data_IF_001888615850
#
_entry.id   IF_001888615850
#
_cell.length_a   1.000
_cell.length_b   1.000
_cell.length_c   1.000
_cell.angle_alpha   90.00
_cell.angle_beta   90.00
_cell.angle_gamma   90.00
#
_symmetry.space_group_name_H-M   'P 1'
#
loop_
_entity.id
_entity.type
_entity.pdbx_description
1 polymer ?
#
# COMPACT_ATOMS: atom_id res chain seq x y z
N UNK A 1 8.58 -14.70 10.16
CA UNK A 1 8.03 -13.59 11.26
C UNK A 1 8.44 -12.23 11.10
N UNK A 2 7.49 -11.81 10.44
CA UNK A 2 7.87 -10.21 10.28
C UNK A 2 7.02 -9.70 11.77
N UNK A 3 7.52 -8.73 12.59
CA UNK A 3 7.39 -7.79 13.43
C UNK A 3 5.87 -6.61 13.19
N UNK A 4 5.40 -6.38 13.76
CA UNK A 4 4.38 -5.08 13.60
C UNK A 4 4.69 -3.62 13.21
N UNK A 5 6.37 -3.63 13.91
CA UNK A 5 7.38 -2.33 13.66
C UNK A 5 7.48 -2.68 11.64
N UNK A 6 7.69 -3.76 11.34
CA UNK A 6 8.25 -3.14 9.47
C UNK A 6 7.28 -2.55 8.78
N UNK A 7 5.57 -3.01 9.28
CA UNK A 7 4.74 -2.16 8.53
C UNK A 7 4.53 -0.35 8.77
N UNK A 8 5.14 -0.01 9.71
CA UNK A 8 5.01 1.47 9.74
C UNK A 8 6.08 2.09 9.09
N UNK A 9 6.88 1.83 8.53
CA UNK A 9 7.50 2.84 7.37
C UNK A 9 7.01 1.74 5.52
N UNK A 10 6.19 0.83 5.85
CA UNK A 10 5.51 0.31 4.61
C UNK A 10 4.35 1.23 4.21
N UNK A 11 3.86 1.49 2.58
CA UNK A 11 2.96 1.95 2.03
C UNK A 11 2.33 1.26 1.69
N UNK A 12 1.06 1.00 1.86
CA UNK A 12 -0.22 0.57 1.33
C UNK A 12 -0.62 1.24 -0.34
N UNK A 13 -0.57 0.05 -1.12
CA UNK A 13 -0.57 0.38 -2.26
C UNK A 13 -1.79 0.80 -3.16
N UNK A 14 -2.39 1.36 -3.00
CA UNK A 14 -4.02 2.03 -3.75
C UNK A 14 -3.89 1.64 -5.55
N UNK A 15 -4.97 1.61 -6.26
CA UNK A 15 -5.16 1.72 -7.89
C UNK A 15 -6.67 2.40 -8.16
N UNK A 16 -6.17 3.54 -8.58
CA UNK A 16 -7.71 4.23 -8.97
C UNK A 16 -7.43 4.80 -10.51
N UNK A 17 -9.08 4.94 -10.96
CA UNK A 17 -8.46 5.72 -12.31
C UNK A 17 -9.02 7.06 -12.57
N UNK A 18 -9.36 7.58 -11.25
CA UNK A 18 -10.23 9.05 -10.81
C UNK A 18 -8.96 9.60 -9.66
N UNK A 19 -7.84 9.82 -10.54
CA UNK A 19 -6.76 10.38 -9.10
C UNK A 19 -7.12 11.58 -8.74
N UNK A 20 -8.14 12.56 -9.24
CA UNK A 20 -8.70 13.99 -8.84
C UNK A 20 -9.48 13.31 -7.72
N UNK A 21 -10.20 12.22 -7.25
CA UNK A 21 -10.64 12.06 -5.72
C UNK A 21 -9.60 11.88 -4.99
N UNK A 22 -8.53 10.75 -4.73
CA UNK A 22 -7.64 10.91 -3.90
C UNK A 22 -7.61 12.21 -2.85
N UNK A 23 -7.79 13.63 -3.12
CA UNK A 23 -8.20 14.80 -1.95
C UNK A 23 -9.22 14.12 -1.39
N UNK A 24 -10.39 13.89 -1.77
CA UNK A 24 -11.74 13.25 -1.11
C UNK A 24 -11.19 11.77 0.30
N UNK A 25 -10.18 10.98 -0.42
CA UNK A 25 -9.93 10.05 0.23
C UNK A 25 -10.19 9.81 2.24
N UNK A 26 -10.88 9.12 2.37
CA UNK A 26 -11.43 9.34 4.04
C UNK A 26 -10.63 7.71 4.83
N UNK A 27 -10.23 6.90 3.85
CA UNK A 27 -10.06 5.31 4.36
C UNK A 27 -9.57 4.67 3.19
N UNK A 28 -9.14 3.37 3.33
CA UNK A 28 -8.89 2.28 2.20
C UNK A 28 -9.75 1.09 2.59
N UNK A 29 -9.89 0.16 1.37
CA UNK A 29 -10.67 -0.89 1.84
C UNK A 29 -10.01 -1.68 1.82
N UNK A 30 -10.05 -3.22 1.93
CA UNK A 30 -8.99 -4.49 1.62
C UNK A 30 -10.25 -5.58 1.83
N UNK A 31 -10.05 -6.97 1.50
CA UNK A 31 -10.67 -7.77 1.68
C UNK A 31 -9.85 -8.74 2.72
N UNK A 32 -10.67 -9.49 3.20
CA UNK A 32 -9.69 -10.26 4.35
C UNK A 32 -9.71 -11.90 3.38
N UNK A 33 -10.56 -11.75 1.95
CA UNK A 33 -10.24 -12.91 1.48
C UNK A 33 -8.91 -12.90 0.17
N UNK A 34 -8.15 -12.06 0.24
CA UNK A 34 -7.04 -11.70 -0.92
C UNK A 34 -5.99 -11.85 0.22
N UNK A 35 -4.68 -12.68 -0.54
CA UNK A 35 -3.30 -12.66 -0.22
C UNK A 35 -2.61 -11.03 0.15
N UNK A 36 -2.56 -10.95 1.15
CA UNK A 36 -1.37 -9.70 1.00
C UNK A 36 -0.15 -9.94 1.70
N UNK A 37 0.89 -9.13 0.75
CA UNK A 37 2.38 -8.93 1.06
C UNK A 37 2.96 -7.85 1.74
N UNK A 38 4.14 -8.57 2.46
CA UNK A 38 5.03 -7.06 2.41
C UNK A 38 5.58 -7.31 1.47
N UNK A 39 6.35 -6.07 0.64
CA UNK A 39 7.50 -6.49 -0.49
C UNK A 39 8.41 -4.82 -0.03
N UNK A 40 9.80 -5.75 -0.50
CA UNK A 40 10.66 -4.97 -0.78
C UNK A 40 11.15 -4.24 -1.91
N UNK A 41 11.10 -2.66 -2.08
CA UNK A 41 11.63 -2.17 -3.69
C UNK A 41 13.49 -2.80 -3.72
N UNK A 42 13.87 -3.65 -4.12
CA UNK A 42 15.37 -3.93 -4.76
C UNK A 42 15.91 -2.99 -5.85
N UNK A 43 15.05 -2.64 -6.97
CA UNK A 43 15.68 -1.95 -8.20
C UNK A 43 14.44 -1.56 -8.35
N UNK A 44 14.93 0.30 -9.33
CA UNK A 44 13.99 0.69 -10.42
C UNK A 44 14.22 1.53 -11.59
N UNK A 45 13.55 0.91 -12.20
CA UNK A 45 14.81 1.56 -13.82
C UNK A 45 14.26 3.55 -13.35
N UNK A 46 13.18 3.81 -13.28
CA UNK A 46 12.83 5.37 -13.14
C UNK A 46 13.51 5.98 -11.89
N UNK A 47 13.70 7.64 -12.14
CA UNK A 47 14.34 8.14 -11.12
C UNK A 47 12.87 8.65 -10.10
N UNK A 48 11.41 8.04 -10.37
CA UNK A 48 10.18 8.84 -9.91
C UNK A 48 9.20 7.31 -9.34
N UNK A 49 8.35 7.17 -8.48
CA UNK A 49 7.64 6.33 -7.41
C UNK A 49 8.45 5.78 -6.88
N UNK A 50 8.64 4.28 -6.38
CA UNK A 50 8.92 3.75 -5.52
C UNK A 50 10.59 3.65 -5.79
N UNK A 51 11.25 3.74 -4.54
CA UNK A 51 12.81 3.51 -4.60
C UNK A 51 13.23 2.22 -3.84
N UNK A 52 14.28 1.57 -4.30
CA UNK A 52 14.95 0.74 -3.70
C UNK A 52 15.27 0.74 -1.95
N UNK A 53 14.87 -0.07 -1.15
CA UNK A 53 14.92 0.07 0.12
C UNK A 53 13.18 0.54 0.70
N UNK A 54 12.09 1.09 0.12
CA UNK A 54 11.06 1.27 -0.04
C UNK A 54 10.06 -0.10 0.28
N UNK A 55 9.76 0.02 1.65
CA UNK A 55 8.75 -1.25 1.94
C UNK A 55 6.80 -1.07 1.33
N UNK A 56 6.32 -1.95 0.42
CA UNK A 56 5.13 -2.23 -0.04
C UNK A 56 3.93 -3.07 0.45
N UNK A 57 3.31 -2.86 0.81
CA UNK A 57 1.88 -3.98 1.35
C UNK A 57 1.29 -3.69 -0.54
N UNK A 58 0.76 -4.75 -0.64
CA UNK A 58 0.08 -5.25 -1.89
C UNK A 58 -0.43 -6.45 -2.29
N UNK A 59 -1.69 -6.69 -3.02
CA UNK A 59 -2.30 -7.38 -3.27
C UNK A 59 -1.28 -8.66 -4.23
N UNK A 60 -0.92 -10.10 -3.33
CA UNK A 60 -0.06 -11.03 -4.12
C UNK A 60 -0.64 -11.35 -5.32
N UNK A 61 -1.44 -11.14 -5.82
CA UNK A 61 -2.14 -11.60 -7.49
C UNK A 61 -1.62 -10.11 -8.35
N UNK A 62 -1.20 -9.45 -7.52
CA UNK A 62 -1.17 -7.83 -8.76
C UNK A 62 0.00 -7.71 -8.16
N UNK A 63 1.34 -8.37 -7.44
CA UNK A 63 2.24 -7.33 -7.11
C UNK A 63 3.26 -7.38 -8.33
N UNK A 64 3.58 -8.67 -8.91
CA UNK A 64 4.51 -9.00 -10.14
C UNK A 64 4.05 -8.45 -11.61
N UNK A 65 2.56 -8.24 -11.49
CA UNK A 65 2.68 -7.30 -13.19
C UNK A 65 2.64 -6.12 -12.96
N UNK A 66 2.52 -5.28 -11.39
CA UNK A 66 2.18 -3.86 -10.94
C UNK A 66 3.80 -3.55 -10.91
N UNK A 67 4.91 -4.44 -10.43
CA UNK A 67 5.82 -4.31 -10.58
C UNK A 67 6.71 -4.06 -11.63
N UNK A 68 6.29 -5.35 -13.04
CA UNK A 68 6.62 -4.89 -14.60
C UNK A 68 6.45 -3.55 -15.07
N UNK A 69 4.93 -3.13 -14.80
CA UNK A 69 4.51 -2.07 -15.41
C UNK A 69 5.08 -0.83 -14.92
N UNK A 70 5.54 -0.67 -13.25
CA UNK A 70 6.18 0.23 -12.66
C UNK A 70 7.57 0.19 -13.32
N UNK A 71 8.03 -0.79 -13.35
CA UNK A 71 9.50 -0.88 -13.51
C UNK A 71 10.42 -0.89 -12.37
N UNK A 72 9.88 -1.89 -11.37
CA UNK A 72 10.77 -2.06 -10.10
C UNK A 72 10.64 -2.73 -10.06
N UNK A 73 11.82 -3.72 -9.43
CA UNK A 73 12.24 -5.20 -8.77
C UNK A 73 11.56 -5.27 -7.56
N UNK A 74 10.32 -5.79 -7.14
CA UNK A 74 10.11 -6.55 -5.68
C UNK A 74 10.62 -7.73 -4.93
N UNK A 75 10.67 -7.78 -3.78
CA UNK A 75 11.28 -8.77 -3.15
C UNK A 75 10.25 -8.83 -1.91
N UNK A 76 9.47 -10.12 -1.97
CA UNK A 76 8.00 -10.57 -1.09
C UNK A 76 9.37 -10.83 0.21
N UNK A 77 8.54 -10.14 0.97
CA UNK A 77 9.17 -10.53 2.55
C UNK A 77 8.71 -11.24 3.48
N UNK A 78 7.18 -11.29 3.48
CA UNK A 78 6.11 -11.89 4.60
C UNK A 78 4.82 -11.94 4.30
N UNK A 79 3.94 -12.70 4.46
CA UNK A 79 2.57 -12.30 4.51
C UNK A 79 2.03 -11.34 5.74
N UNK A 80 1.05 -10.42 5.04
CA UNK A 80 0.41 -9.44 5.74
C UNK A 80 -0.92 -10.15 6.04
N UNK A 81 -1.43 -10.04 7.49
CA UNK A 81 -2.61 -11.02 7.92
C UNK A 81 -3.68 -9.99 7.97
N UNK A 82 -5.46 -9.98 7.49
CA UNK A 82 -5.89 -9.24 7.36
C UNK A 82 -6.54 -8.39 8.90
N UNK A 83 -6.07 -9.16 9.99
CA UNK A 83 -5.50 -8.62 11.81
C UNK A 83 -4.51 -7.31 11.37
N UNK A 84 -3.50 -7.67 10.82
CA UNK A 84 -2.76 -6.44 10.44
C UNK A 84 -3.26 -5.70 9.92
N UNK A 85 -3.78 -5.95 8.41
CA UNK A 85 -4.23 -4.59 8.21
C UNK A 85 -5.38 -4.19 8.50
N UNK A 86 -6.29 -4.30 9.12
CA UNK A 86 -7.84 -3.70 9.98
C UNK A 86 -6.86 -2.81 11.35
N UNK A 87 -5.52 -3.15 11.97
CA UNK A 87 -4.97 -2.61 12.44
C UNK A 87 -3.81 -1.36 11.72
N UNK A 88 -4.11 -0.96 10.97
CA UNK A 88 -3.49 -0.15 10.25
C UNK A 88 -4.30 1.15 10.22
N UNK A 89 -3.50 2.27 10.98
CA UNK A 89 -3.95 3.93 10.41
C UNK A 89 -2.90 4.37 9.56
N UNK A 90 -3.61 4.66 8.27
CA UNK A 90 -2.22 5.47 7.56
C UNK A 90 -2.30 6.66 7.65
N UNK A 91 -1.30 7.58 7.01
CA UNK A 91 -1.16 8.79 6.56
C UNK A 91 -1.46 8.98 5.05
N UNK A 92 -2.32 9.73 5.18
CA UNK A 92 -2.14 10.15 3.58
C UNK A 92 -1.10 10.77 2.76
N UNK A 93 -0.80 10.36 1.47
CA UNK A 93 0.13 10.87 0.86
C UNK A 93 0.61 12.61 0.74
N UNK A 94 -1.02 13.27 0.74
CA UNK A 94 -1.05 14.46 0.31
C UNK A 94 -0.67 15.28 2.31
N UNK A 95 -0.64 14.67 3.33
CA UNK A 95 -0.48 15.34 4.51
C UNK A 95 0.75 16.11 4.68
N UNK A 96 0.33 17.30 5.03
CA UNK A 96 0.87 18.44 5.47
C UNK A 96 0.71 19.24 3.94
N UNK A 97 0.61 18.88 2.72
CA UNK A 97 -0.04 19.89 1.82
C UNK A 97 -1.05 21.10 1.58
N UNK A 98 -0.44 22.10 1.52
CA UNK A 98 -1.75 23.41 1.82
C UNK A 98 -1.69 23.35 3.13
N UNK A 99 -1.66 22.85 3.97
CA UNK A 99 -1.59 22.63 5.83
C UNK A 99 -2.81 21.97 6.11
N UNK A 100 -3.14 20.73 4.78
CA UNK A 100 -3.90 19.72 4.88
C UNK A 100 -4.02 18.14 5.24
N UNK A 101 -5.03 17.38 5.08
CA UNK A 101 -4.69 16.24 4.76
C UNK A 101 -3.92 15.19 6.23
N UNK A 102 -4.57 16.07 7.65
CA UNK A 102 -3.69 15.82 8.84
C UNK A 102 -4.11 14.78 9.24
N UNK A 103 -5.42 14.51 8.84
CA UNK A 103 -6.14 13.22 9.53
C UNK A 103 -5.99 12.10 9.30
N UNK A 104 -6.02 10.64 10.59
CA UNK A 104 -6.29 9.52 9.96
C UNK A 104 -6.66 8.66 9.01
N UNK A 105 -6.20 7.76 8.31
CA UNK A 105 -6.95 6.96 7.38
C UNK A 105 -6.74 5.56 7.13
N UNK A 106 -8.20 5.24 7.98
CA UNK A 106 -8.20 3.76 8.55
C UNK A 106 -7.81 2.89 7.12
N UNK A 107 -7.68 1.88 7.54
CA UNK A 107 -7.86 0.53 6.99
C UNK A 107 -9.41 -0.36 7.09
N UNK A 108 -10.31 -0.34 6.15
CA UNK A 108 -11.64 -0.93 6.82
C UNK A 108 -11.57 -2.56 5.65
N UNK A 109 -12.15 -3.34 6.45
CA UNK A 109 -12.98 -4.07 5.70
C UNK A 109 -13.80 -4.17 4.54
N UNK A 110 -13.88 -4.89 3.48
CA UNK A 110 -14.64 -4.03 2.37
C UNK A 110 -15.30 -5.59 1.59
N UNK A 111 -16.51 -6.17 1.40
CA UNK A 111 -16.77 -7.18 0.52
C UNK A 111 -16.86 -6.83 -1.25
N UNK A 112 -16.40 -5.65 -1.42
CA UNK A 112 -16.37 -5.39 -2.58
C UNK A 112 -15.31 -5.32 -3.63
N UNK A 113 -13.96 -5.30 -2.63
CA UNK A 113 -13.09 -5.49 -2.88
C UNK A 113 -12.56 -6.89 -3.43
N UNK A 114 -11.80 -6.78 -5.09
CA UNK A 114 -11.39 -7.80 -5.72
C UNK A 114 -10.35 -8.14 -6.10
N UNK A 115 -9.81 -9.28 -6.39
CA UNK A 115 -8.47 -9.21 -6.92
C UNK A 115 -8.20 -8.74 -8.51
#
# INVERSE_FOLDING_TARGET
NGTALDLLEAHVVIWTTTPWTLPGNRAVSFSPRIAYGLYEVTAAENSFGPQPGEKLIFADALAEDAASKAKVTLNRLHNVSPEQLASLTLSHPFRGLGGGYEFPVPMIAGEHVTD
#
